data_IF_322868555767
#
_entry.id   IF_322868555767
#
_cell.length_a   1.000
_cell.length_b   1.000
_cell.length_c   1.000
_cell.angle_alpha   90.00
_cell.angle_beta   90.00
_cell.angle_gamma   90.00
#
_symmetry.space_group_name_H-M   'P 1'
#
loop_
_entity.id
_entity.type
_entity.pdbx_description
1 polymer ?
#
# COMPACT_ATOMS: atom_id res chain seq x y z
N UNK A 1 18.72 -9.36 -2.82
CA UNK A 1 17.82 -10.73 -2.21
C UNK A 1 17.01 -11.38 -2.70
N UNK A 2 17.00 -13.25 -2.97
CA UNK A 2 16.15 -13.31 -3.67
C UNK A 2 16.22 -15.55 -3.22
N UNK A 3 14.93 -15.80 -3.82
CA UNK A 3 14.73 -17.44 -3.59
C UNK A 3 13.92 -18.40 -4.15
N UNK A 4 13.88 -18.95 -4.29
CA UNK A 4 12.98 -20.31 -4.76
C UNK A 4 12.31 -20.67 -3.86
N UNK A 5 10.99 -20.62 -4.02
CA UNK A 5 9.57 -20.87 -2.99
C UNK A 5 8.66 -22.45 -3.86
N UNK A 6 8.28 -22.93 -2.95
CA UNK A 6 7.67 -24.30 -3.74
C UNK A 6 6.57 -24.63 -2.23
N UNK A 7 5.38 -25.47 -2.64
CA UNK A 7 4.65 -26.31 -1.82
C UNK A 7 4.32 -27.71 -2.19
N UNK A 8 4.17 -28.75 -1.63
CA UNK A 8 3.94 -29.70 -2.20
C UNK A 8 2.61 -30.29 -1.59
N UNK A 9 1.81 -30.73 -1.90
CA UNK A 9 0.58 -31.29 -1.57
C UNK A 9 -0.56 -32.54 -2.41
N UNK A 10 -1.42 -32.50 -2.07
CA UNK A 10 -2.37 -33.32 -2.66
C UNK A 10 -3.21 -32.66 -3.76
N UNK A 11 -3.39 -33.02 -5.08
CA UNK A 11 -4.21 -31.63 -5.73
C UNK A 11 -5.09 -31.56 -5.61
N UNK A 12 -6.24 -31.19 -4.89
CA UNK A 12 -7.34 -30.34 -3.99
C UNK A 12 -6.41 -29.14 -3.74
N UNK A 13 -5.45 -29.16 -2.85
CA UNK A 13 -4.98 -28.32 -2.28
C UNK A 13 -4.16 -27.73 -2.82
N UNK A 14 -3.16 -27.89 -3.84
CA UNK A 14 -2.93 -27.55 -4.95
C UNK A 14 -3.56 -26.82 -6.02
N UNK A 15 -4.63 -26.85 -5.82
CA UNK A 15 -5.46 -26.25 -6.71
C UNK A 15 -6.34 -25.23 -6.02
N UNK A 16 -6.76 -25.43 -5.13
CA UNK A 16 -6.61 -24.23 -3.41
C UNK A 16 -5.93 -22.98 -3.86
N UNK A 17 -4.57 -23.99 -4.23
CA UNK A 17 -3.42 -22.63 -4.15
C UNK A 17 -3.32 -21.32 -5.54
N UNK A 18 -3.54 -22.44 -6.42
CA UNK A 18 -3.83 -21.62 -7.95
C UNK A 18 -4.97 -20.62 -7.86
N UNK A 19 -5.53 -21.05 -7.01
CA UNK A 19 -7.10 -20.29 -7.30
C UNK A 19 -7.10 -19.27 -5.91
N UNK A 20 -6.21 -19.31 -5.44
CA UNK A 20 -5.92 -18.22 -4.31
C UNK A 20 -6.00 -17.10 -4.65
N UNK A 21 -6.40 -15.88 -3.59
CA UNK A 21 -6.05 -14.48 -3.72
C UNK A 21 -4.93 -14.07 -4.41
N UNK A 22 -3.84 -14.21 -3.56
CA UNK A 22 -2.82 -14.62 -3.47
C UNK A 22 -2.10 -14.62 -5.13
N UNK A 23 -2.42 -15.05 -6.52
CA UNK A 23 -1.96 -15.90 -7.95
C UNK A 23 -3.56 -15.54 -8.40
N UNK A 24 -4.78 -15.83 -8.52
CA UNK A 24 -5.70 -16.21 -9.52
C UNK A 24 -5.13 -16.66 -11.05
N UNK A 25 -4.31 -17.70 -11.07
CA UNK A 25 -4.34 -18.55 -12.21
C UNK A 25 -5.40 -18.70 -12.93
N UNK A 26 -6.47 -18.75 -12.50
CA UNK A 26 -7.90 -19.20 -13.33
C UNK A 26 -8.10 -18.19 -14.31
N UNK A 27 -7.50 -17.12 -14.12
CA UNK A 27 -8.01 -15.94 -15.12
C UNK A 27 -7.85 -16.15 -16.52
N UNK A 28 -9.05 -15.84 -16.90
CA UNK A 28 -9.57 -15.96 -18.64
C UNK A 28 -9.13 -14.53 -19.43
N UNK A 29 -7.84 -14.00 -18.77
CA UNK A 29 -7.49 -12.72 -19.84
C UNK A 29 -6.19 -12.65 -19.72
N UNK A 30 -5.25 -14.34 -18.64
CA UNK A 30 -4.09 -14.19 -18.87
C UNK A 30 -3.51 -15.35 -19.81
N UNK A 31 -3.05 -15.24 -20.57
CA UNK A 31 -2.90 -16.20 -21.74
C UNK A 31 -1.37 -17.01 -21.46
N UNK A 32 -0.66 -16.10 -20.30
CA UNK A 32 0.68 -16.94 -19.53
C UNK A 32 0.46 -17.74 -18.56
N UNK A 33 -0.60 -17.84 -18.18
CA UNK A 33 -1.09 -18.89 -16.10
C UNK A 33 -1.90 -19.92 -17.33
N UNK A 34 -2.22 -20.98 -16.40
CA UNK A 34 -3.53 -21.79 -16.65
C UNK A 34 -3.21 -22.16 -14.88
N UNK A 35 -4.52 -22.68 -15.03
CA UNK A 35 -4.50 -24.25 -13.75
C UNK A 35 -4.78 -25.17 -13.94
N UNK A 36 -3.97 -25.75 -13.41
CA UNK A 36 -3.78 -27.75 -13.31
C UNK A 36 -4.27 -28.15 -12.56
N UNK A 37 -5.70 -28.92 -12.75
CA UNK A 37 -5.96 -29.72 -11.32
C UNK A 37 -5.70 -31.28 -10.98
N UNK A 38 -4.68 -31.28 -11.98
CA UNK A 38 -3.75 -32.76 -11.04
C UNK A 38 -2.50 -32.46 -11.08
N UNK A 39 -2.12 -31.22 -10.93
CA UNK A 39 -0.18 -30.27 -9.95
C UNK A 39 -0.85 -31.35 -8.56
N UNK A 40 0.02 -31.60 -7.83
CA UNK A 40 0.68 -31.98 -6.93
C UNK A 40 2.00 -31.23 -6.24
N UNK A 41 2.63 -30.41 -7.09
CA UNK A 41 3.38 -29.48 -6.83
C UNK A 41 3.44 -27.68 -7.38
N UNK A 42 3.83 -26.94 -6.45
CA UNK A 42 3.96 -25.41 -7.31
C UNK A 42 5.62 -25.14 -6.60
N UNK A 43 5.71 -24.31 -7.53
CA UNK A 43 7.07 -23.33 -7.52
C UNK A 43 7.39 -22.73 -8.02
N UNK A 44 7.90 -21.08 -7.31
CA UNK A 44 8.15 -19.89 -7.95
C UNK A 44 9.56 -19.35 -7.60
N UNK A 45 9.79 -18.18 -8.22
CA UNK A 45 11.04 -17.75 -7.81
C UNK A 45 10.21 -15.95 -7.79
N UNK A 46 11.18 -15.45 -6.64
CA UNK A 46 11.37 -14.06 -6.33
C UNK A 46 13.01 -13.57 -5.99
N UNK A 47 13.05 -12.25 -7.11
CA UNK A 47 14.18 -11.32 -7.19
C UNK A 47 14.31 -10.10 -6.83
N UNK A 48 14.41 -9.56 -5.47
CA UNK A 48 14.91 -8.32 -5.26
C UNK A 48 16.00 -7.26 -5.20
N UNK A 49 16.32 -6.32 -6.14
CA UNK A 49 17.43 -5.32 -5.97
C UNK A 49 17.45 -4.48 -5.80
N UNK A 50 18.04 -3.97 -4.37
CA UNK A 50 17.84 -2.88 -3.97
C UNK A 50 19.43 -2.02 -3.89
N UNK A 51 19.47 -0.71 -4.60
CA UNK A 51 21.20 0.01 -4.48
C UNK A 51 20.32 1.42 -3.91
N UNK A 52 21.15 2.04 -2.75
CA UNK A 52 21.12 3.12 -2.27
C UNK A 52 22.14 3.89 -1.59
N UNK A 53 21.68 5.16 -1.86
CA UNK A 53 23.04 6.35 -1.33
C UNK A 53 22.27 6.83 0.02
N UNK A 54 22.61 6.15 1.00
CA UNK A 54 21.97 6.32 2.42
C UNK A 54 22.83 7.56 3.22
N UNK A 55 24.25 7.79 2.18
CA UNK A 55 24.88 9.22 3.36
C UNK A 55 25.61 9.82 1.99
N UNK A 56 25.79 11.25 2.53
CA UNK A 56 25.49 12.43 1.98
C UNK A 56 25.20 13.59 2.57
N UNK A 57 25.40 14.15 2.33
CA UNK A 57 24.88 16.24 2.81
C UNK A 57 23.58 16.16 2.89
N UNK A 58 23.37 16.77 1.42
CA UNK A 58 21.80 16.88 1.16
C UNK A 58 21.37 15.59 0.35
N UNK A 59 21.72 15.28 -0.59
CA UNK A 59 21.12 13.84 -1.85
C UNK A 59 21.33 12.56 -1.69
N UNK A 60 19.93 11.88 -1.18
CA UNK A 60 20.39 10.73 -0.80
C UNK A 60 19.40 9.64 -2.36
N UNK A 61 19.39 8.86 -2.43
CA UNK A 61 18.55 7.92 -3.59
C UNK A 61 18.05 6.62 -3.73
N UNK A 62 17.25 5.80 -4.04
CA UNK A 62 17.05 4.37 -3.96
C UNK A 62 16.56 4.37 -5.58
N UNK A 63 16.94 3.37 -5.94
CA UNK A 63 16.74 2.46 -6.85
C UNK A 63 16.23 0.85 -6.17
N UNK A 64 14.79 0.40 -6.50
CA UNK A 64 14.57 -1.00 -6.51
C UNK A 64 14.01 -1.46 -7.33
N UNK A 65 14.22 -2.68 -7.78
CA UNK A 65 13.48 -3.83 -8.46
C UNK A 65 13.05 -5.19 -7.74
N UNK A 66 11.72 -5.76 -8.37
CA UNK A 66 11.47 -6.45 -7.69
C UNK A 66 10.71 -7.29 -8.88
N UNK A 67 11.03 -8.73 -8.70
CA UNK A 67 10.50 -9.46 -9.78
C UNK A 67 9.51 -11.32 -9.28
N UNK A 68 8.66 -11.17 -9.53
CA UNK A 68 7.83 -12.13 -8.34
C UNK A 68 7.12 -13.33 -9.58
N UNK A 69 7.42 -14.18 -9.86
CA UNK A 69 6.76 -15.36 -10.65
C UNK A 69 5.40 -15.25 -10.11
N UNK A 70 4.45 -15.73 -11.78
CA UNK A 70 2.99 -16.13 -10.74
C UNK A 70 2.63 -17.19 -10.12
N UNK A 71 3.84 -18.17 -9.74
CA UNK A 71 3.39 -19.66 -9.01
C UNK A 71 4.37 -19.42 -7.84
N UNK A 72 4.99 -18.25 -7.39
CA UNK A 72 5.59 -17.90 -6.26
C UNK A 72 4.42 -18.21 -4.71
N UNK A 73 5.01 -18.79 -4.11
CA UNK A 73 4.50 -19.06 -2.90
C UNK A 73 4.67 -18.24 -1.96
N UNK A 74 4.76 -16.94 -1.51
CA UNK A 74 4.89 -16.69 -0.04
C UNK A 74 3.68 -17.29 1.11
N UNK A 75 5.28 -17.52 2.32
CA UNK A 75 4.34 -18.27 3.47
C UNK A 75 3.74 -17.78 3.93
N UNK A 76 2.53 -18.48 4.79
CA UNK A 76 1.76 -16.94 5.54
C UNK A 76 2.04 -16.78 6.67
N UNK A 77 3.56 -16.69 6.90
CA UNK A 77 4.21 -15.64 7.94
C UNK A 77 4.65 -14.01 6.80
N UNK A 78 3.15 -13.89 6.81
CA UNK A 78 3.07 -12.13 6.94
C UNK A 78 2.96 -10.96 5.37
N UNK A 79 2.54 -11.82 3.74
CA UNK A 79 2.85 -10.83 3.18
C UNK A 79 1.91 -10.98 2.14
N UNK A 80 0.98 -9.89 2.27
CA UNK A 80 -0.45 -9.94 2.07
C UNK A 80 -0.45 -9.16 0.29
N UNK A 81 0.76 -9.91 -0.71
CA UNK A 81 1.25 -9.89 -1.84
C UNK A 81 0.79 -10.31 -2.88
N UNK A 82 0.28 -9.88 -4.06
CA UNK A 82 -0.32 -10.31 -5.81
C UNK A 82 1.13 -10.78 -6.23
N UNK A 83 1.15 -12.27 -6.37
CA UNK A 83 2.22 -12.36 -7.15
C UNK A 83 1.76 -12.52 -8.94
N UNK A 84 2.96 -12.95 -9.21
CA UNK A 84 2.57 -12.35 -10.91
C UNK A 84 3.23 -10.56 -11.35
N UNK A 85 4.49 -10.55 -11.05
CA UNK A 85 4.58 -8.59 -10.95
C UNK A 85 6.32 -8.96 -11.35
N UNK A 86 6.62 -7.78 -11.74
CA UNK A 86 7.87 -7.15 -11.94
C UNK A 86 7.75 -5.67 -11.51
N UNK A 87 8.26 -5.28 -10.51
CA UNK A 87 8.05 -3.73 -10.09
C UNK A 87 9.54 -2.95 -9.89
N UNK A 88 9.53 -1.82 -10.20
CA UNK A 88 10.51 -0.65 -10.40
C UNK A 88 10.43 0.31 -9.38
N UNK A 89 10.85 0.71 -8.30
CA UNK A 89 10.72 2.06 -7.74
C UNK A 89 12.19 2.58 -7.85
N UNK A 90 11.80 3.87 -7.75
CA UNK A 90 12.97 4.95 -7.41
C UNK A 90 12.60 6.39 -6.50
N UNK A 91 13.24 6.46 -5.58
CA UNK A 91 13.10 7.51 -4.64
C UNK A 91 14.55 8.74 -4.71
N UNK A 92 14.16 10.03 -4.40
CA UNK A 92 14.65 10.90 -4.37
C UNK A 92 14.81 11.79 -3.20
N UNK A 93 15.75 11.92 -2.49
CA UNK A 93 15.63 12.66 -1.01
C UNK A 93 16.79 13.94 -1.44
N UNK A 94 16.38 15.33 -0.83
CA UNK A 94 16.74 15.97 -0.76
C UNK A 94 16.22 15.97 1.21
N UNK A 95 17.63 16.53 1.84
CA UNK A 95 17.41 16.86 3.03
C UNK A 95 18.24 18.01 3.85
N UNK A 96 18.42 19.28 4.28
CA UNK A 96 18.89 20.11 5.16
C UNK A 96 19.06 19.54 6.59
N UNK A 97 19.91 18.87 7.08
CA UNK A 97 20.11 18.37 8.50
C UNK A 97 20.90 19.57 9.42
N UNK A 98 21.72 20.74 9.19
CA UNK A 98 22.08 22.15 9.72
C UNK A 98 21.09 23.05 10.10
N UNK A 99 20.61 23.38 11.56
CA UNK A 99 19.83 24.55 11.85
C UNK A 99 19.95 25.77 11.53
N UNK A 100 19.07 26.18 11.10
CA UNK A 100 18.90 27.68 10.43
C UNK A 100 18.08 28.98 11.26
N UNK A 101 17.61 30.15 10.82
CA UNK A 101 16.93 30.51 11.51
C UNK A 101 15.95 30.31 11.82
N UNK A 102 14.99 29.71 11.16
CA UNK A 102 13.44 29.40 11.68
C UNK A 102 13.50 27.18 11.48
N UNK A 103 14.33 27.09 10.38
CA UNK A 103 13.42 25.57 10.76
C UNK A 103 15.03 24.75 10.75
N UNK A 104 15.03 24.24 11.90
CA UNK A 104 16.12 23.12 12.26
C UNK A 104 16.67 22.31 11.51
N UNK A 105 15.81 21.21 10.66
CA UNK A 105 15.78 20.63 9.34
C UNK A 105 14.63 20.03 8.26
N UNK A 106 15.02 20.00 7.15
CA UNK A 106 14.01 20.04 6.32
C UNK A 106 14.64 18.44 5.43
N UNK A 107 13.36 18.00 5.06
CA UNK A 107 13.29 17.22 3.93
C UNK A 107 12.47 16.91 2.87
N UNK A 108 12.70 16.99 1.42
CA UNK A 108 11.70 16.51 -0.04
C UNK A 108 12.14 15.42 -0.22
N UNK A 109 11.51 14.69 -0.53
CA UNK A 109 11.39 12.80 -1.58
C UNK A 109 10.53 12.66 -2.08
N UNK A 110 11.13 12.68 -3.31
CA UNK A 110 9.93 12.53 -4.27
C UNK A 110 10.23 10.60 -4.85
N UNK A 111 9.12 9.94 -5.27
CA UNK A 111 9.29 8.51 -5.49
C UNK A 111 8.48 8.31 -6.72
N UNK A 112 9.02 7.34 -7.57
CA UNK A 112 7.90 6.82 -9.02
C UNK A 112 7.78 5.74 -8.30
N UNK A 113 6.67 4.28 -9.03
CA UNK A 113 6.65 3.06 -8.73
C UNK A 113 5.68 3.00 -9.97
N UNK A 114 6.74 1.80 -10.45
CA UNK A 114 6.11 0.99 -11.89
C UNK A 114 5.98 -0.28 -11.36
N UNK A 115 5.17 -1.14 -12.20
CA UNK A 115 4.36 -2.22 -12.02
C UNK A 115 3.91 -3.00 -13.03
N UNK A 116 4.43 -4.16 -13.15
CA UNK A 116 3.44 -4.90 -14.91
C UNK A 116 3.74 -6.66 -14.20
N UNK A 117 2.41 -7.00 -14.99
CA UNK A 117 2.76 -8.46 -14.87
C UNK A 117 3.42 -9.15 -16.02
N UNK A 118 3.31 -10.39 -16.02
CA UNK A 118 4.43 -11.14 -16.82
C UNK A 118 3.89 -11.44 -18.04
N UNK A 119 2.58 -10.68 -18.45
CA UNK A 119 1.78 -10.52 -19.97
C UNK A 119 1.95 -9.28 -20.62
N UNK A 120 2.74 -7.94 -19.47
CA UNK A 120 3.32 -7.10 -19.82
C UNK A 120 2.11 -5.90 -19.38
N UNK A 121 1.04 -5.90 -18.88
CA UNK A 121 -0.03 -4.99 -18.74
C UNK A 121 0.49 -4.64 -17.47
N UNK A 122 0.43 -2.89 -17.77
CA UNK A 122 0.65 -2.29 -16.38
C UNK A 122 -0.50 -2.52 -15.03
N UNK A 123 0.34 -2.69 -13.76
CA UNK A 123 -0.25 -3.15 -12.87
C UNK A 123 -0.71 -1.42 -11.92
N UNK A 124 0.29 -1.17 -11.87
CA UNK A 124 0.52 -0.11 -11.79
C UNK A 124 1.65 1.24 -12.13
N UNK A 125 1.11 2.63 -11.83
CA UNK A 125 2.40 3.50 -11.69
C UNK A 125 2.01 5.00 -11.10
N UNK A 126 2.51 5.03 -10.11
CA UNK A 126 2.76 5.57 -8.84
C UNK A 126 4.30 6.94 -8.51
N UNK A 127 3.01 7.76 -8.54
CA UNK A 127 4.00 8.96 -7.69
C UNK A 127 3.72 9.37 -6.44
N UNK A 128 4.88 9.77 -5.82
CA UNK A 128 4.69 10.39 -4.05
C UNK A 128 5.90 11.11 -3.66
N UNK A 129 5.21 12.30 -2.99
CA UNK A 129 6.19 13.01 -2.65
C UNK A 129 5.98 13.27 -0.93
N UNK A 130 7.15 13.25 -0.27
CA UNK A 130 6.84 13.58 1.41
C UNK A 130 7.60 14.66 1.67
N UNK A 131 7.54 15.96 2.33
CA UNK A 131 7.84 16.62 2.99
C UNK A 131 8.26 17.07 4.48
N UNK A 132 9.04 16.99 4.78
CA UNK A 132 9.34 16.67 6.22
C UNK A 132 9.40 18.07 7.07
N UNK A 133 9.34 18.89 7.52
CA UNK A 133 9.74 20.37 8.48
C UNK A 133 10.07 20.45 9.90
N UNK A 134 11.20 20.53 10.60
CA UNK A 134 11.86 20.27 11.95
C UNK A 134 11.79 21.83 11.95
N UNK A 135 10.66 22.28 12.63
CA UNK A 135 10.94 23.98 13.84
C UNK A 135 12.18 23.92 14.68
N UNK A 136 12.89 24.90 15.04
CA UNK A 136 13.62 25.49 15.91
C UNK A 136 13.11 24.70 17.61
N UNK A 137 12.02 24.70 17.62
CA UNK A 137 10.89 24.21 18.92
C UNK A 137 10.88 23.05 18.55
N UNK A 138 11.63 21.96 18.02
CA UNK A 138 11.19 20.49 17.77
C UNK A 138 10.04 20.14 17.43
N UNK A 139 8.91 21.03 16.75
CA UNK A 139 7.69 20.68 16.53
C UNK A 139 8.24 19.93 14.71
N UNK A 140 7.05 18.64 14.15
CA UNK A 140 7.90 18.48 13.07
C UNK A 140 6.32 18.38 12.23
N UNK A 141 6.45 19.13 11.66
CA UNK A 141 5.70 19.49 10.28
C UNK A 141 5.96 18.55 9.00
N UNK A 142 4.52 17.35 8.46
CA UNK A 142 4.97 16.55 7.31
C UNK A 142 3.44 16.26 6.36
N UNK A 143 4.20 17.08 5.16
CA UNK A 143 2.93 16.55 4.27
C UNK A 143 3.29 15.09 2.95
N UNK A 144 2.48 14.33 2.64
CA UNK A 144 2.77 13.41 2.00
C UNK A 144 1.49 13.42 0.72
N UNK A 145 1.85 13.55 -0.57
CA UNK A 145 0.74 12.95 -1.00
C UNK A 145 1.41 12.31 -2.42
N UNK A 146 0.30 11.22 -2.91
CA UNK A 146 0.34 9.95 -3.55
C UNK A 146 -0.58 10.07 -4.93
N UNK A 147 -0.23 9.75 -5.61
CA UNK A 147 -1.02 10.40 -7.41
C UNK A 147 -0.65 8.80 -7.93
N UNK A 148 -1.79 8.32 -8.43
CA UNK A 148 -1.62 7.22 -9.00
C UNK A 148 -2.36 6.97 -10.57
N UNK A 149 -1.39 6.72 -11.44
CA UNK A 149 -2.49 6.78 -12.47
C UNK A 149 -2.93 5.54 -12.90
N UNK A 150 -4.03 5.18 -13.88
CA UNK A 150 -4.67 3.87 -14.02
C UNK A 150 -4.18 3.24 -14.43
N UNK A 151 -4.30 1.87 -13.98
CA UNK A 151 -3.15 0.43 -14.21
C UNK A 151 -4.40 -0.84 -14.36
N UNK A 152 -4.17 -1.76 -14.96
CA UNK A 152 -4.91 -3.06 -14.57
C UNK A 152 -4.64 -3.76 -13.09
N UNK A 153 -5.56 -4.10 -13.02
CA UNK A 153 -5.74 -4.94 -11.23
C UNK A 153 -6.53 -6.36 -11.75
N UNK A 154 -5.76 -7.33 -11.25
CA UNK A 154 -6.33 -8.36 -11.42
C UNK A 154 -7.47 -9.17 -10.47
N UNK A 155 -7.09 -8.41 -9.17
CA UNK A 155 -7.54 -8.80 -7.65
C UNK A 155 -9.20 -8.21 -7.74
N UNK A 156 -9.50 -7.47 -8.38
CA UNK A 156 -11.06 -6.63 -8.38
C UNK A 156 -11.99 -7.46 -8.84
N UNK A 157 -11.78 -7.90 -9.74
CA UNK A 157 -12.99 -9.71 -10.02
C UNK A 157 -12.79 -10.50 -9.29
N UNK A 158 -11.87 -10.74 -8.52
CA UNK A 158 -11.66 -12.10 -7.52
C UNK A 158 -11.37 -13.24 -8.73
N UNK A 159 -10.53 -13.49 -9.47
CA UNK A 159 -10.00 -14.50 -10.07
C UNK A 159 -11.27 -14.42 -11.50
N UNK A 160 -12.14 -13.05 -11.56
CA UNK A 160 -12.14 -13.12 -13.18
C UNK A 160 -11.39 -12.56 -13.95
N UNK A 161 -11.39 -11.65 -15.66
CA UNK A 161 -10.84 -11.10 -15.85
C UNK A 161 -10.05 -9.32 -15.38
N UNK A 162 -8.73 -9.04 -16.06
CA UNK A 162 -8.62 -7.84 -15.02
C UNK A 162 -9.09 -6.68 -15.04
N UNK A 163 -9.19 -5.55 -14.15
CA UNK A 163 -10.16 -4.59 -14.72
C UNK A 163 -9.29 -3.51 -14.25
N UNK A 164 -9.61 -2.44 -14.90
CA UNK A 164 -8.65 -1.33 -15.03
C UNK A 164 -9.51 -0.25 -13.50
N UNK A 165 -8.25 -0.32 -12.63
CA UNK A 165 -8.27 0.40 -11.90
C UNK A 165 -8.16 1.76 -12.27
N UNK A 166 -8.89 3.09 -11.35
CA UNK A 166 -8.94 4.33 -11.81
C UNK A 166 -7.98 4.68 -11.22
N UNK A 167 -7.66 5.84 -11.64
CA UNK A 167 -6.69 7.05 -11.26
C UNK A 167 -7.11 7.77 -10.13
N UNK A 168 -6.29 7.75 -9.32
CA UNK A 168 -6.37 8.12 -7.60
C UNK A 168 -5.52 9.22 -7.47
N UNK A 169 -5.56 10.17 -6.17
CA UNK A 169 -5.08 10.56 -5.16
C UNK A 169 -5.14 10.96 -4.11
N UNK A 170 -4.04 10.68 -3.11
CA UNK A 170 -4.40 11.10 -1.28
C UNK A 170 -3.23 11.87 -0.94
N UNK A 171 -3.96 13.03 -0.11
CA UNK A 171 -2.63 13.61 0.35
C UNK A 171 -2.79 13.78 1.49
N UNK A 172 -1.96 13.92 2.73
CA UNK A 172 -1.77 13.79 3.90
C UNK A 172 -0.90 14.87 4.54
N UNK A 173 -1.30 15.08 5.72
CA UNK A 173 -0.78 16.53 6.19
C UNK A 173 -0.58 16.10 7.64
N UNK A 174 -0.04 16.42 8.64
CA UNK A 174 0.55 15.95 10.10
C UNK A 174 0.94 17.35 10.64
N UNK A 175 0.84 17.82 11.60
CA UNK A 175 2.17 18.75 12.76
C UNK A 175 1.88 17.48 13.92
N UNK A 176 3.07 17.46 14.68
CA UNK A 176 3.49 17.50 16.45
C UNK A 176 4.42 17.53 17.25
N UNK A 177 4.12 18.13 18.19
CA UNK A 177 5.32 18.14 19.58
C UNK A 177 6.02 17.53 19.40
N UNK A 178 7.23 18.23 20.34
CA UNK A 178 8.63 17.35 20.57
C UNK A 178 8.36 16.36 20.91
N UNK A 179 8.70 15.20 20.34
CA UNK A 179 8.49 14.16 21.20
C UNK A 179 9.18 14.18 22.87
N UNK A 180 9.96 14.86 23.20
CA UNK A 180 10.92 14.59 24.47
C UNK A 180 10.03 15.65 25.48
N UNK A 181 8.81 16.19 25.12
CA UNK A 181 7.63 17.00 26.11
C UNK A 181 6.92 16.36 27.29
N UNK A 182 7.00 16.80 27.97
CA UNK A 182 6.21 15.50 29.40
C UNK A 182 4.67 15.87 28.94
N UNK A 183 4.24 16.77 27.97
CA UNK A 183 2.42 17.09 26.91
C UNK A 183 3.37 17.08 25.80
N UNK A 184 2.83 15.70 24.81
CA UNK A 184 2.92 15.59 23.61
C UNK A 184 1.68 15.49 22.65
N UNK A 185 1.92 16.44 22.03
CA UNK A 185 0.46 15.91 20.91
C UNK A 185 0.70 15.58 19.59
N UNK A 186 -0.16 15.46 18.63
CA UNK A 186 0.08 15.06 17.11
C UNK A 186 -1.69 15.85 17.01
N UNK A 187 -1.55 16.08 15.35
CA UNK A 187 -2.78 16.43 14.84
C UNK A 187 -2.58 15.87 13.70
N UNK A 188 -3.25 14.66 12.67
CA UNK A 188 -3.27 14.66 11.66
C UNK A 188 -4.43 14.76 10.75
N UNK A 189 -4.79 14.63 9.13
CA UNK A 189 -5.89 14.41 8.37
C UNK A 189 -4.85 14.16 6.96
N UNK A 190 -5.65 13.12 6.35
CA UNK A 190 -5.74 13.00 4.99
C UNK A 190 -6.92 13.24 4.41
N UNK A 191 -6.51 13.00 2.81
CA UNK A 191 -8.19 13.32 2.04
C UNK A 191 -7.86 13.05 0.43
N UNK A 192 -8.28 12.08 0.29
CA UNK A 192 -8.24 11.36 -1.40
C UNK A 192 -9.56 11.20 -1.86
N UNK A 193 -9.47 11.03 -3.52
CA UNK A 193 -9.92 10.83 -4.38
C UNK A 193 -9.47 9.89 -5.63
N UNK A 194 -10.64 9.19 -5.99
CA UNK A 194 -10.54 8.59 -7.30
C UNK A 194 -11.21 9.46 -8.56
N UNK A 195 -10.68 8.56 -9.81
CA UNK A 195 -11.81 9.59 -10.96
C UNK A 195 -13.20 8.77 -11.19
N UNK A 196 -13.82 7.94 -10.26
CA UNK A 196 -14.77 7.35 -10.47
C UNK A 196 -15.49 7.54 -8.94
N UNK A 197 -15.54 8.38 -8.54
CA UNK A 197 -16.53 8.83 -7.44
C UNK A 197 -16.15 8.48 -5.92
N UNK A 198 -14.96 7.34 -5.91
CA UNK A 198 -14.68 7.04 -4.73
C UNK A 198 -12.99 8.44 -4.26
N UNK A 199 -13.79 8.12 -2.91
CA UNK A 199 -13.11 9.41 -1.75
C UNK A 199 -12.70 8.59 -0.21
N UNK A 200 -12.33 9.64 -0.03
CA UNK A 200 -11.33 8.89 1.69
C UNK A 200 -11.03 10.55 2.38
N UNK A 201 -11.60 10.12 3.48
CA UNK A 201 -11.04 11.80 4.52
C UNK A 201 -11.20 11.24 5.73
N UNK A 202 -9.98 11.60 6.19
CA UNK A 202 -9.41 11.21 7.35
C UNK A 202 -8.76 12.51 8.84
N UNK A 203 -9.11 12.78 10.09
CA UNK A 203 -8.66 13.01 10.92
C UNK A 203 -7.96 12.80 12.16
N UNK A 204 -7.40 12.42 12.39
CA UNK A 204 -7.07 11.97 14.23
C UNK A 204 -6.19 12.81 14.55
N UNK A 205 -5.60 13.25 15.69
CA UNK A 205 -5.45 13.79 16.73
C UNK A 205 -4.79 12.17 17.73
N UNK A 206 -3.88 13.02 18.75
CA UNK A 206 -2.98 12.21 19.97
C UNK A 206 -2.70 13.09 20.99
N UNK A 207 -2.87 13.11 22.41
CA UNK A 207 -2.71 13.77 23.21
C UNK A 207 -2.14 12.86 24.00
N UNK A 208 -1.07 13.01 24.37
CA UNK A 208 -0.27 12.40 25.54
C UNK A 208 0.18 12.57 26.73
N UNK A 209 0.21 12.57 27.60
CA UNK A 209 0.99 13.29 29.24
C UNK A 209 1.44 12.25 29.97
N UNK A 210 2.52 12.66 30.09
CA UNK A 210 3.82 12.04 31.48
C UNK A 210 3.71 13.10 32.34
N UNK A 211 2.99 12.66 33.07
CA UNK A 211 2.82 13.60 34.29
C UNK A 211 3.51 12.61 35.38
N UNK A 212 3.91 11.70 35.40
CA UNK A 212 5.43 10.85 36.07
C UNK A 212 5.87 10.20 35.29
N UNK A 213 7.25 9.83 35.48
CA UNK A 213 8.10 8.76 35.01
C UNK A 213 7.49 7.12 34.70
N UNK A 214 6.91 7.40 35.52
CA UNK A 214 6.08 5.71 35.15
C UNK A 214 5.26 5.86 34.76
N UNK A 215 4.14 6.96 34.63
CA UNK A 215 2.68 6.76 34.23
C UNK A 215 2.71 7.82 32.79
N UNK A 216 2.00 7.39 31.67
CA UNK A 216 1.83 7.67 30.67
C UNK A 216 -0.09 7.97 30.23
N UNK A 217 -0.29 8.32 29.64
CA UNK A 217 -1.97 8.51 30.06
C UNK A 217 -1.60 9.11 27.88
N UNK A 218 -2.58 8.50 27.32
CA UNK A 218 -2.80 8.99 26.18
C UNK A 218 -3.99 8.82 25.22
N UNK A 219 -4.49 9.90 24.49
CA UNK A 219 -6.14 10.24 24.07
C UNK A 219 -6.24 10.05 22.68
N UNK A 220 -6.92 9.26 21.68
CA UNK A 220 -6.28 9.25 20.14
C UNK A 220 -7.42 9.59 19.85
N UNK A 221 -8.32 10.72 19.77
CA UNK A 221 -9.57 10.65 18.36
C UNK A 221 -9.40 10.19 17.35
N UNK A 222 -9.99 9.77 16.93
CA UNK A 222 -10.19 9.71 14.84
C UNK A 222 -11.80 9.49 14.75
N UNK A 223 -11.75 10.30 13.12
CA UNK A 223 -12.81 10.20 12.63
C UNK A 223 -12.38 9.84 10.88
N UNK A 224 -12.61 8.98 10.63
CA UNK A 224 -13.00 9.09 9.25
C UNK A 224 -13.95 8.25 8.33
N UNK A 225 -14.76 8.86 7.10
CA UNK A 225 -15.42 8.59 6.12
C UNK A 225 -14.63 8.10 5.04
N UNK A 226 -15.33 7.01 4.38
CA UNK A 226 -14.86 6.40 3.27
C UNK A 226 -15.85 6.03 2.42
N UNK A 227 -15.79 6.31 1.06
CA UNK A 227 -17.15 6.10 -0.13
C UNK A 227 -16.14 4.86 -1.28
N UNK A 228 -16.52 3.96 -1.40
CA UNK A 228 -16.03 3.04 -2.45
C UNK A 228 -17.08 2.41 -2.88
N UNK A 229 -17.40 3.11 -4.55
CA UNK A 229 -18.50 3.07 -5.29
C UNK A 229 -18.15 1.18 -5.91
N UNK A 230 -16.96 0.74 -5.80
CA UNK A 230 -16.87 -0.29 -6.39
C UNK A 230 -16.10 -1.31 -5.60
N UNK A 231 -16.80 -1.42 -4.30
CA UNK A 231 -16.55 -3.03 -3.49
C UNK A 231 -17.12 -4.65 -4.22
N UNK A 232 -16.38 -5.44 -4.52
CA UNK A 232 -16.46 -6.44 -5.36
C UNK A 232 -17.85 -7.01 -4.10
N UNK A 233 -18.88 -8.18 -4.77
CA UNK A 233 -19.88 -8.66 -4.00
C UNK A 233 -19.68 -10.05 -4.58
N UNK A 234 -19.82 -10.25 -5.64
CA UNK A 234 -20.32 -11.47 -6.26
C UNK A 234 -19.95 -11.32 -7.76
N UNK A 235 -19.89 -12.72 -8.43
CA UNK A 235 -20.01 -13.33 -9.94
C UNK A 235 -21.22 -14.04 -10.31
N UNK A 236 -21.88 -13.92 -11.15
CA UNK A 236 -22.78 -14.31 -11.93
C UNK A 236 -22.77 -15.00 -13.40
N UNK A 237 -23.43 -15.85 -13.86
CA UNK A 237 -23.08 -16.01 -15.28
C UNK A 237 -24.16 -14.76 -16.64
N UNK A 238 -23.69 -14.70 -17.52
CA UNK A 238 -24.99 -14.07 -18.48
C UNK A 238 -24.11 -13.00 -18.85
N UNK A 239 -22.60 -12.48 -18.37
CA UNK A 239 -22.08 -11.43 -18.85
C UNK A 239 -21.69 -11.81 -20.70
N UNK A 240 -21.04 -10.17 -21.10
CA UNK A 240 -20.61 -10.04 -22.52
C UNK A 240 -19.45 -10.45 -22.43
N UNK A 241 -19.18 -10.92 -23.81
CA UNK A 241 -17.67 -11.61 -24.34
C UNK A 241 -16.29 -11.00 -23.78
N UNK A 242 -16.30 -9.59 -23.71
CA UNK A 242 -15.75 -8.62 -23.01
C UNK A 242 -15.38 -9.16 -21.44
N UNK A 243 -16.58 -9.63 -20.92
CA UNK A 243 -16.20 -10.41 -19.36
C UNK A 243 -16.40 -11.92 -19.75
N UNK A 244 -16.19 -12.28 -20.80
CA UNK A 244 -15.43 -13.50 -20.35
C UNK A 244 -16.75 -14.61 -20.17
N UNK A 245 -18.33 -14.21 -20.62
CA UNK A 245 -19.37 -14.45 -20.42
C UNK A 245 -19.62 -14.39 -18.46
N UNK A 246 -19.14 -13.94 -17.76
CA UNK A 246 -19.17 -13.10 -16.42
C UNK A 246 -19.76 -11.89 -16.09
N UNK A 247 -21.15 -12.04 -15.32
CA UNK A 247 -21.28 -10.59 -15.04
C UNK A 247 -20.84 -10.33 -13.39
N UNK A 248 -20.14 -9.20 -13.46
CA UNK A 248 -19.16 -9.50 -12.32
C UNK A 248 -20.07 -8.21 -11.84
N UNK A 249 -20.57 -8.09 -10.38
CA UNK A 249 -21.31 -7.20 -9.15
C UNK A 249 -20.60 -6.38 -8.45
N UNK A 250 -20.70 -4.71 -8.35
CA UNK A 250 -20.04 -4.48 -7.16
C UNK A 250 -21.20 -3.83 -6.70
N UNK A 251 -20.52 -3.45 -5.06
CA UNK A 251 -21.94 -3.02 -4.27
C UNK A 251 -20.65 -1.00 -3.88
N UNK A 252 -21.44 -0.25 -3.58
CA UNK A 252 -21.17 1.16 -3.12
C UNK A 252 -21.46 1.10 -1.87
N UNK A 253 -20.11 1.39 -1.14
CA UNK A 253 -20.05 1.49 0.65
C UNK A 253 -20.01 3.17 0.79
N UNK A 254 -20.60 3.33 1.75
CA UNK A 254 -20.37 4.95 2.77
C UNK A 254 -19.80 4.52 4.04
N UNK A 255 -19.13 4.82 4.55
CA UNK A 255 -18.38 4.12 5.80
C UNK A 255 -18.27 5.29 6.59
N UNK A 256 -18.74 5.63 7.76
CA UNK A 256 -17.98 6.97 8.27
C UNK A 256 -17.78 5.78 9.88
N UNK A 257 -16.72 6.27 10.53
CA UNK A 257 -15.82 5.53 11.59
C UNK A 257 -16.05 6.37 12.39
N UNK A 258 -16.14 6.78 13.96
CA UNK A 258 -15.91 7.88 15.02
C UNK A 258 -15.37 6.99 15.80
N UNK A 259 -14.03 6.87 16.40
CA UNK A 259 -13.22 6.13 17.42
C UNK A 259 -12.60 7.27 18.68
N UNK A 260 -12.74 6.80 20.04
CA UNK A 260 -11.55 7.56 20.92
C UNK A 260 -10.96 6.47 21.44
N UNK A 261 -9.70 6.55 21.14
CA UNK A 261 -8.87 5.37 21.74
C UNK A 261 -8.19 5.80 23.15
N UNK A 262 -8.25 5.39 24.19
CA UNK A 262 -7.65 5.95 25.48
C UNK A 262 -6.53 4.67 25.79
N UNK A 263 -5.36 5.30 25.74
CA UNK A 263 -4.04 4.29 25.94
C UNK A 263 -3.36 4.70 27.90
N UNK A 264 -3.58 3.36 28.28
CA UNK A 264 -2.66 3.72 30.01
C UNK A 264 -1.44 3.03 29.85
N UNK A 265 -0.29 3.53 29.83
CA UNK A 265 0.68 2.89 30.09
C UNK A 265 1.35 2.98 31.73
N UNK A 266 2.33 2.10 32.66
CA UNK A 266 2.39 1.93 33.69
C UNK A 266 4.02 0.87 33.47
N UNK A 267 5.18 1.75 33.74
CA UNK A 267 6.31 0.69 34.02
C UNK A 267 6.72 1.28 35.43
#
# INVERSE_FOLDING_TARGET
SGGLTGINGEAPAILRAQRGSERYLQRPDADYIEVDSLRTSMSGSKATFLVRKISGEHWLWDVFFDAETPDVTFSDIGRLGFADGVQARQGLTYRETAPGRTLRGYSFAVGHTSEWNYGGDRQQTRFNGNTELTLNNFWTARASTSFRLRGQNARLTRGGPSMQAPRDWNTSLSIRSNASAQTRWSIGGSYGRDEVEGWSGSVNGEVSLVPAPRWQVSFIPSFERQVDPRQYVTRMGGGTAATYGGRYIFGYTDRTTLALETRLNFT
#
